data_IF_850233484633
#
_entry.id   IF_850233484633
#
_cell.length_a   1.000
_cell.length_b   1.000
_cell.length_c   1.000
_cell.angle_alpha   90.00
_cell.angle_beta   90.00
_cell.angle_gamma   90.00
#
_symmetry.space_group_name_H-M   'P 1'
#
loop_
_entity.id
_entity.type
_entity.pdbx_description
1 polymer ?
#
# COMPACT_ATOMS: atom_id res chain seq x y z
N UNK A 1 5.94 2.24 7.17
CA UNK A 1 5.50 0.69 6.78
C UNK A 1 5.96 0.17 7.71
N UNK A 2 5.10 -0.64 8.63
CA UNK A 2 4.78 -1.54 9.81
C UNK A 2 6.05 -2.82 9.26
N UNK A 3 6.80 -3.11 9.99
CA UNK A 3 7.52 -4.70 9.68
C UNK A 3 7.27 -5.48 11.05
N UNK A 4 7.45 -6.61 10.79
CA UNK A 4 7.92 -7.87 12.46
C UNK A 4 9.30 -8.16 11.79
N UNK A 5 10.47 -7.89 12.55
CA UNK A 5 11.81 -7.63 12.73
C UNK A 5 11.96 -8.76 14.04
N UNK A 6 12.60 -10.18 14.22
CA UNK A 6 12.82 -10.78 15.22
C UNK A 6 11.90 -10.42 16.13
N UNK A 7 10.40 -10.83 15.97
CA UNK A 7 9.37 -10.69 17.19
C UNK A 7 8.73 -9.46 17.25
N UNK A 8 9.86 -8.30 17.03
CA UNK A 8 9.04 -6.59 17.22
C UNK A 8 8.81 -6.54 16.12
N UNK A 9 7.53 -5.46 15.92
CA UNK A 9 6.83 -4.39 15.17
C UNK A 9 7.56 -3.10 14.95
N UNK A 10 8.55 -2.93 13.61
CA UNK A 10 9.04 -1.47 13.87
C UNK A 10 8.24 -0.74 13.09
N UNK A 11 8.07 0.83 13.33
CA UNK A 11 8.07 1.79 12.16
C UNK A 11 9.54 1.55 11.17
N UNK A 12 9.30 1.92 10.08
CA UNK A 12 10.63 1.86 9.46
C UNK A 12 9.87 2.65 7.79
N UNK A 13 10.93 4.36 7.46
CA UNK A 13 10.51 4.81 6.20
C UNK A 13 11.32 3.97 5.38
N UNK A 14 10.70 3.52 4.17
CA UNK A 14 11.36 3.50 2.98
C UNK A 14 11.35 4.51 1.87
N UNK A 15 12.69 4.42 1.52
CA UNK A 15 13.04 5.41 0.72
C UNK A 15 13.03 4.52 -0.86
N UNK A 16 12.52 5.34 -1.94
CA UNK A 16 12.71 4.54 -3.31
C UNK A 16 12.43 5.35 -4.38
N UNK A 17 11.99 4.79 -6.09
CA UNK A 17 11.39 5.30 -6.64
C UNK A 17 9.99 5.09 -6.86
N UNK A 18 8.85 5.70 -6.73
CA UNK A 18 7.66 5.55 -7.01
C UNK A 18 7.14 5.25 -8.59
N UNK A 19 6.76 4.20 -9.25
CA UNK A 19 6.05 4.17 -10.11
C UNK A 19 4.78 3.90 -10.23
N UNK A 20 4.32 4.79 -11.47
CA UNK A 20 2.34 4.23 -11.36
C UNK A 20 2.27 4.15 -13.25
N UNK A 21 2.25 2.75 -13.30
CA UNK A 21 1.51 2.38 -14.61
C UNK A 21 -0.21 2.05 -14.98
N UNK A 22 -0.56 2.16 -15.98
CA UNK A 22 -2.02 1.31 -16.51
C UNK A 22 -1.64 -0.12 -16.80
N UNK A 23 -2.17 -0.78 -16.78
CA UNK A 23 -2.35 -1.87 -17.49
C UNK A 23 -3.21 -2.01 -18.44
N UNK A 24 -2.45 -2.42 -19.86
CA UNK A 24 -3.27 -1.87 -21.20
C UNK A 24 -4.06 -3.18 -21.35
N UNK A 25 -4.08 -4.08 -20.95
CA UNK A 25 -4.87 -5.27 -21.24
C UNK A 25 -6.54 -5.39 -20.53
N UNK A 26 -6.33 -4.58 -19.33
CA UNK A 26 -7.64 -4.76 -18.02
C UNK A 26 -7.73 -2.67 -17.76
N UNK A 27 -6.93 -1.94 -18.40
CA UNK A 27 -6.97 -0.86 -17.79
C UNK A 27 -6.88 -0.25 -16.62
N UNK A 28 -7.23 -1.38 -15.63
CA UNK A 28 -6.35 -1.49 -14.29
C UNK A 28 -5.05 -0.42 -14.45
N UNK A 29 -4.63 0.55 -12.73
CA UNK A 29 -3.40 0.96 -12.46
C UNK A 29 -2.75 -0.19 -11.54
N UNK A 30 -1.72 -0.24 -11.46
CA UNK A 30 -0.39 -0.92 -10.88
C UNK A 30 0.72 -0.17 -10.37
N UNK A 31 0.59 -0.04 -9.02
CA UNK A 31 2.30 1.22 -8.53
C UNK A 31 3.34 0.18 -7.94
N UNK A 32 4.86 0.28 -8.07
CA UNK A 32 5.48 -0.42 -7.78
C UNK A 32 6.34 0.81 -6.91
N UNK A 33 7.15 0.55 -5.74
CA UNK A 33 7.81 0.84 -5.02
C UNK A 33 9.57 -0.01 -4.95
N UNK A 34 10.31 0.64 -5.95
CA UNK A 34 12.22 -0.07 -6.06
C UNK A 34 12.81 0.79 -5.54
N UNK A 35 13.52 -0.03 -4.43
CA UNK A 35 14.49 0.25 -3.97
C UNK A 35 15.98 0.40 -4.48
N UNK A 36 16.86 1.42 -4.05
CA UNK A 36 18.04 1.73 -4.53
C UNK A 36 18.61 0.58 -5.06
N UNK A 37 18.51 -0.76 -4.56
CA UNK A 37 19.15 -2.10 -5.20
C UNK A 37 18.04 -2.40 -6.29
N UNK A 38 17.61 -1.61 -6.97
CA UNK A 38 16.68 -1.81 -8.61
C UNK A 38 15.53 -3.13 -8.13
N UNK A 39 15.85 -3.61 -6.66
CA UNK A 39 14.37 -4.65 -6.31
C UNK A 39 12.78 -4.02 -5.86
N UNK A 40 11.99 -4.77 -6.40
CA UNK A 40 10.67 -4.21 -6.13
C UNK A 40 10.52 -4.28 -4.36
N UNK A 41 9.99 -3.12 -3.59
CA UNK A 41 9.95 -3.40 -2.12
C UNK A 41 8.21 -3.49 -1.99
N UNK A 42 7.56 -2.66 -2.55
CA UNK A 42 6.19 -2.69 -2.87
C UNK A 42 5.50 -3.28 -3.93
N UNK A 43 4.51 -3.65 -4.11
CA UNK A 43 3.90 -4.02 -5.41
C UNK A 43 1.80 -4.21 -5.06
N UNK A 44 1.66 -2.66 -5.56
CA UNK A 44 -0.35 -3.08 -5.50
C UNK A 44 -0.61 -3.26 -6.63
N UNK A 45 -1.74 -3.56 -7.62
CA UNK A 45 -2.33 -4.50 -8.60
C UNK A 45 -3.73 -4.43 -8.06
N UNK A 46 -4.08 -4.07 -9.41
CA UNK A 46 -5.55 -4.24 -9.96
C UNK A 46 -6.10 -3.31 -9.23
N UNK A 47 -5.70 -2.03 -9.02
CA UNK A 47 -6.41 -0.73 -8.70
C UNK A 47 -7.14 -0.19 -9.95
N UNK A 48 -8.10 0.18 -9.29
CA UNK A 48 -9.57 1.22 -10.29
C UNK A 48 -9.33 2.37 -9.90
N UNK A 49 -8.94 3.28 -10.61
CA UNK A 49 -9.09 5.06 -10.42
C UNK A 49 -10.17 5.68 -11.17
N UNK A 50 -10.88 6.20 -10.41
CA UNK A 50 -12.13 6.97 -11.01
C UNK A 50 -11.75 8.22 -11.25
N UNK A 51 -11.69 8.70 -12.69
CA UNK A 51 -10.71 9.92 -13.31
C UNK A 51 -11.87 11.36 -13.05
N UNK A 52 -13.09 11.49 -12.72
CA UNK A 52 -13.68 12.27 -11.90
C UNK A 52 -14.49 11.52 -10.83
N UNK A 53 -14.35 12.28 -9.16
CA UNK A 53 -13.86 12.86 -9.14
C UNK A 53 -12.44 12.82 -8.44
N UNK A 54 -11.56 12.14 -9.19
CA UNK A 54 -10.27 12.02 -9.17
C UNK A 54 -9.66 11.19 -7.97
N UNK A 55 -10.43 9.76 -7.99
CA UNK A 55 -10.30 9.12 -6.24
C UNK A 55 -10.00 7.75 -7.20
N UNK A 56 -9.34 6.83 -5.96
CA UNK A 56 -9.15 5.47 -6.21
C UNK A 56 -10.44 5.32 -5.76
N UNK A 57 -10.66 3.78 -6.26
CA UNK A 57 -12.26 2.98 -6.14
C UNK A 57 -12.29 1.98 -5.21
N UNK A 58 -10.96 1.29 -5.67
CA UNK A 58 -10.31 0.09 -4.31
C UNK A 58 -9.58 0.67 -3.05
N UNK A 59 -10.00 -0.36 -2.21
CA UNK A 59 -9.09 -0.41 -0.77
C UNK A 59 -8.17 -0.20 -1.40
N UNK A 60 -7.22 0.42 0.10
CA UNK A 60 -5.67 0.46 0.10
C UNK A 60 -5.69 -1.11 1.11
N UNK A 61 -4.32 -1.79 0.52
CA UNK A 61 -4.55 -2.72 1.63
C UNK A 61 -2.95 -2.83 2.22
N UNK A 62 -1.79 -1.99 1.99
CA UNK A 62 -0.56 -2.17 2.45
C UNK A 62 -0.60 -1.06 3.30
N UNK A 63 -1.40 0.55 3.29
CA UNK A 63 -1.19 1.56 3.89
C UNK A 63 -2.03 2.16 4.92
N UNK A 64 -2.81 1.66 5.50
CA UNK A 64 -4.22 1.81 5.26
C UNK A 64 -4.42 2.80 6.91
N UNK A 65 -5.29 3.64 6.19
CA UNK A 65 -6.30 4.36 6.62
C UNK A 65 -7.30 3.34 7.04
N UNK A 66 -7.81 2.45 6.70
CA UNK A 66 -9.09 1.29 6.80
C UNK A 66 -8.94 0.76 7.40
N UNK A 67 -7.08 0.31 7.89
CA UNK A 67 -6.13 0.04 9.01
C UNK A 67 -6.42 0.90 10.17
N UNK A 68 -6.62 2.13 10.09
CA UNK A 68 -6.79 2.99 11.64
C UNK A 68 -8.63 3.27 11.37
N UNK A 69 -9.24 3.16 10.56
CA UNK A 69 -10.94 3.51 10.26
C UNK A 69 -11.06 1.72 10.69
N UNK A 70 -11.00 0.37 11.13
CA UNK A 70 -10.87 -0.30 11.29
C UNK A 70 -10.31 -0.84 12.89
N UNK A 71 -9.23 0.31 13.08
CA UNK A 71 -8.44 -0.03 14.46
C UNK A 71 -9.16 0.25 15.98
N UNK A 72 -10.53 0.56 16.19
CA UNK A 72 -10.78 0.75 17.16
C UNK A 72 -11.57 -0.59 18.05
N UNK A 73 -11.59 -1.66 17.50
CA UNK A 73 -12.05 -2.93 17.85
C UNK A 73 -10.93 -4.11 18.10
N UNK A 74 -10.11 -3.98 18.52
CA UNK A 74 -8.96 -4.77 19.36
C UNK A 74 -8.87 -4.58 20.31
N UNK A 75 -9.25 -5.84 21.65
CA UNK A 75 -9.79 -5.32 23.08
C UNK A 75 -8.14 -5.14 23.70
N UNK A 76 -8.69 -4.16 25.30
CA UNK A 76 -8.15 -4.02 25.90
C UNK A 76 -8.55 -5.63 26.49
N UNK A 77 -7.15 -6.41 26.15
CA UNK A 77 -7.21 -7.62 27.57
C UNK A 77 -6.41 -7.06 28.64
N UNK A 78 -7.46 -7.42 29.89
CA UNK A 78 -6.93 -7.18 31.60
C UNK A 78 -6.03 -7.28 31.86
#
# INVERSE_FOLDING_TARGET
MRVQRDGRAETVTLTGMKVKARNLADGRWFWVIVGADEKPMVFERDIVWITFPGRRKTEKWLHDAWLKEQGQTVGKSV
#
